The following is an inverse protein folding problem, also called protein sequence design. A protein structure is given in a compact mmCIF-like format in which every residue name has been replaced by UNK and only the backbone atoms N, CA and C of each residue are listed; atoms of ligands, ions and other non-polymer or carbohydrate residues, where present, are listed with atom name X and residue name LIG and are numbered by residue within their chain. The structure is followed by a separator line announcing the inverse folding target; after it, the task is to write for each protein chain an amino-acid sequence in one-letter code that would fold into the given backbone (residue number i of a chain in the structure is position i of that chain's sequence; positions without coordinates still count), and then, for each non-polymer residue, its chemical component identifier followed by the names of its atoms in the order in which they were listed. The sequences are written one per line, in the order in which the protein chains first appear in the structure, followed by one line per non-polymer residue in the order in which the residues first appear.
data_IF_616420970439
#
_entry.id   IF_616420970439
#
_cell.length_a   1.000
_cell.length_b   1.000
_cell.length_c   1.000
_cell.angle_alpha   90.00
_cell.angle_beta   90.00
_cell.angle_gamma   90.00
#
_symmetry.space_group_name_H-M   'P 1'
#
loop_
_entity.id
_entity.type
_entity.pdbx_description
1 polymer ?
#
# COMPACT_ATOMS: atom_id res chain seq x y z
N UNK A 1 52.80 3.38 -27.00
CA UNK A 1 51.45 4.45 -27.41
C UNK A 1 50.47 4.13 -26.42
N UNK A 2 49.40 4.90 -25.54
CA UNK A 2 48.44 4.60 -25.14
C UNK A 2 47.43 4.91 -26.29
N UNK A 3 46.89 3.88 -26.50
CA UNK A 3 44.98 4.44 -27.09
C UNK A 3 44.68 5.09 -26.09
N UNK A 4 44.20 5.88 -25.61
CA UNK A 4 43.10 6.10 -24.90
C UNK A 4 42.39 7.76 -25.21
N UNK A 5 41.44 7.71 -25.60
CA UNK A 5 40.82 8.62 -26.15
C UNK A 5 40.27 9.81 -24.90
N UNK A 6 41.03 10.80 -24.99
CA UNK A 6 40.26 11.76 -23.40
C UNK A 6 39.27 11.91 -24.06
N UNK A 7 38.36 12.06 -23.06
CA UNK A 7 36.91 12.33 -22.75
C UNK A 7 36.49 13.71 -22.14
N UNK A 8 36.37 14.71 -23.11
CA UNK A 8 36.05 16.24 -22.60
C UNK A 8 34.59 16.32 -22.69
N UNK A 9 34.53 17.28 -21.16
CA UNK A 9 33.49 18.14 -20.94
C UNK A 9 32.63 18.64 -22.13
N UNK A 10 31.37 18.39 -22.08
CA UNK A 10 30.52 18.65 -23.77
C UNK A 10 30.68 21.06 -22.77
N UNK A 11 30.97 21.31 -23.89
CA UNK A 11 30.54 23.03 -23.63
C UNK A 11 29.49 23.47 -24.61
N UNK A 12 28.77 24.13 -23.45
CA UNK A 12 27.34 23.98 -23.86
C UNK A 12 27.45 25.09 -24.88
N UNK A 13 28.07 26.09 -25.45
CA UNK A 13 28.33 27.11 -26.30
C UNK A 13 28.88 26.57 -27.55
N UNK A 14 29.23 25.59 -27.54
CA UNK A 14 29.81 25.08 -29.30
C UNK A 14 28.84 23.94 -29.98
N UNK A 15 27.90 23.67 -29.10
CA UNK A 15 26.65 22.98 -30.04
C UNK A 15 25.72 22.99 -29.89
N UNK A 16 25.08 24.54 -29.87
CA UNK A 16 23.81 25.04 -29.72
C UNK A 16 22.36 24.33 -29.91
N UNK A 17 22.60 23.53 -30.84
CA UNK A 17 21.57 22.93 -31.47
C UNK A 17 21.48 21.65 -30.66
N UNK A 18 22.34 20.99 -29.76
CA UNK A 18 22.08 19.81 -29.01
C UNK A 18 20.65 19.88 -27.67
N UNK A 19 20.22 19.88 -27.94
CA UNK A 19 18.84 19.17 -27.29
C UNK A 19 19.54 17.76 -25.93
N UNK A 20 18.86 19.22 -24.99
CA UNK A 20 19.28 17.88 -24.01
C UNK A 20 18.25 17.27 -23.87
N UNK A 21 18.64 15.56 -23.49
CA UNK A 21 17.59 14.77 -23.64
C UNK A 21 16.63 15.19 -22.37
N UNK A 22 15.31 14.81 -22.90
CA UNK A 22 14.08 15.03 -21.84
C UNK A 22 14.79 14.09 -20.64
N UNK A 23 14.40 14.46 -19.32
CA UNK A 23 14.63 14.10 -18.11
C UNK A 23 13.27 12.70 -17.63
N UNK A 24 13.36 11.87 -17.80
CA UNK A 24 11.91 10.85 -17.05
C UNK A 24 11.68 11.52 -15.69
N UNK A 25 10.67 11.50 -15.71
CA UNK A 25 9.54 11.70 -15.01
C UNK A 25 9.78 11.58 -14.05
N UNK A 26 9.42 12.06 -12.88
CA UNK A 26 9.92 11.74 -11.38
C UNK A 26 8.59 10.20 -11.00
N UNK A 27 9.18 9.36 -10.48
CA UNK A 27 8.14 8.29 -10.21
C UNK A 27 7.57 9.05 -9.20
N UNK A 28 5.97 9.38 -8.81
CA UNK A 28 5.30 10.05 -7.82
C UNK A 28 4.16 8.30 -7.41
N UNK A 29 5.45 8.38 -6.52
CA UNK A 29 4.54 7.06 -5.31
C UNK A 29 2.59 7.69 -5.62
N UNK A 30 2.25 7.27 -5.89
CA UNK A 30 0.46 6.99 -6.08
C UNK A 30 0.33 6.81 -5.01
N UNK A 31 -0.12 7.29 -3.91
CA UNK A 31 -0.65 6.81 -2.49
C UNK A 31 -2.11 6.10 -2.97
N UNK A 32 -1.59 4.70 -2.77
CA UNK A 32 -2.17 3.17 -3.18
C UNK A 32 -3.35 2.94 -2.58
N UNK A 33 -4.59 4.00 -3.16
CA UNK A 33 -6.10 4.34 -2.15
C UNK A 33 -6.40 2.50 -2.19
N UNK A 34 -6.37 1.49 -0.97
CA UNK A 34 -6.57 0.70 -0.69
C UNK A 34 -7.50 -0.09 -1.47
N UNK A 35 -7.69 -0.61 -2.75
CA UNK A 35 -8.81 -1.12 -3.26
C UNK A 35 -9.95 -1.53 -2.89
N UNK A 36 -11.29 -1.92 -3.34
CA UNK A 36 -12.19 -2.04 -2.38
C UNK A 36 -12.44 -3.31 -1.45
N UNK A 37 -12.63 -3.45 -0.19
CA UNK A 37 -12.56 -4.53 0.73
C UNK A 37 -12.78 -5.82 0.24
N UNK A 38 -11.96 -6.52 0.55
CA UNK A 38 -12.29 -8.02 -0.02
C UNK A 38 -12.78 -9.06 1.73
N UNK A 39 -12.29 -8.72 2.64
CA UNK A 39 -12.71 -9.56 3.73
C UNK A 39 -12.00 -9.08 5.02
N UNK A 40 -12.48 -9.37 5.84
CA UNK A 40 -11.84 -8.14 8.01
C UNK A 40 -11.58 -10.07 8.28
N UNK A 41 -10.22 -9.88 8.18
CA UNK A 41 -9.36 -11.74 8.89
C UNK A 41 -9.45 -11.33 10.42
N UNK A 42 -9.31 -10.42 11.24
CA UNK A 42 -8.96 -10.21 12.53
C UNK A 42 -9.49 -9.00 13.28
N UNK A 43 -9.58 -9.39 14.48
CA UNK A 43 -9.94 -8.15 15.30
C UNK A 43 -9.09 -8.32 16.35
N UNK A 44 -9.13 -6.64 16.96
CA UNK A 44 -7.80 -6.36 17.77
C UNK A 44 -8.50 -5.32 18.51
N UNK A 45 -8.29 -5.22 20.46
CA UNK A 45 -8.82 -4.08 20.95
C UNK A 45 -6.73 -3.37 21.38
N UNK A 46 -6.83 -2.16 21.53
CA UNK A 46 -6.09 -1.35 21.11
C UNK A 46 -6.80 -0.32 21.85
N UNK A 47 -5.67 0.50 23.00
CA UNK A 47 -6.04 1.53 23.55
C UNK A 47 -4.84 2.86 22.97
N UNK A 48 -5.96 3.94 22.44
CA UNK A 48 -5.35 4.99 21.73
C UNK A 48 -6.17 6.26 22.43
N UNK A 49 -5.30 7.13 22.70
CA UNK A 49 -5.73 8.48 23.74
C UNK A 49 -6.42 8.17 24.73
N UNK A 50 -5.88 7.01 25.40
CA UNK A 50 -6.97 6.77 26.65
C UNK A 50 -8.09 6.31 26.65
N UNK A 51 -8.68 6.20 25.11
CA UNK A 51 -9.59 5.56 24.57
C UNK A 51 -9.29 3.94 23.85
N UNK A 52 -10.73 2.83 24.67
CA UNK A 52 -10.06 1.96 23.73
C UNK A 52 -11.18 1.57 22.95
N UNK A 53 -10.43 1.29 21.67
CA UNK A 53 -10.95 1.44 20.35
C UNK A 53 -10.60 -0.24 19.59
N UNK A 54 -11.57 -0.47 19.03
CA UNK A 54 -11.45 -2.08 18.24
C UNK A 54 -11.47 -1.81 16.71
N UNK A 55 -9.90 -2.13 16.35
CA UNK A 55 -9.14 -2.27 15.04
C UNK A 55 -9.53 -3.76 14.39
N UNK A 56 -9.70 -3.53 12.75
CA UNK A 56 -9.70 -4.77 12.34
C UNK A 56 -8.87 -5.06 11.12
N UNK A 57 -8.22 -5.86 11.03
CA UNK A 57 -6.78 -6.25 9.91
C UNK A 57 -7.77 -6.86 8.74
N UNK A 58 -7.97 -5.53 7.81
CA UNK A 58 -8.24 -5.61 6.27
C UNK A 58 -7.70 -5.89 5.53
N UNK A 59 -8.46 -6.76 4.58
CA UNK A 59 -7.68 -7.42 3.08
C UNK A 59 -8.73 -6.92 2.21
N UNK A 60 -7.73 -6.03 1.24
CA UNK A 60 -8.15 -5.69 -0.04
C UNK A 60 -8.10 -6.19 -1.00
N UNK A 61 -9.23 -5.98 -2.03
CA UNK A 61 -8.85 -7.26 -3.43
C UNK A 61 -7.92 -6.75 -4.33
N UNK A 62 -7.10 -7.32 -4.73
CA UNK A 62 -6.10 -7.71 -5.55
C UNK A 62 -4.86 -7.53 -4.62
N UNK A 63 -4.49 -6.65 -3.85
CA UNK A 63 -3.15 -6.80 -3.23
C UNK A 63 -3.06 -8.40 -2.37
N UNK A 64 -1.76 -8.43 -2.18
CA UNK A 64 -0.49 -9.43 -1.26
C UNK A 64 -0.89 -9.50 -0.35
N UNK A 65 -1.39 -10.44 0.69
CA UNK A 65 -1.66 -10.80 2.09
C UNK A 65 -0.62 -9.55 2.68
N UNK A 66 0.84 -8.91 2.87
CA UNK A 66 1.54 -8.29 3.26
C UNK A 66 0.99 -6.55 3.14
N UNK A 67 0.03 -6.28 2.23
CA UNK A 67 -0.69 -5.11 1.84
C UNK A 67 -2.00 -4.98 2.94
N UNK A 68 -2.31 -6.04 3.65
CA UNK A 68 -3.29 -5.98 4.78
C UNK A 68 -3.10 -4.87 5.81
N UNK A 69 -4.36 -4.05 6.13
CA UNK A 69 -4.05 -2.63 7.03
C UNK A 69 -5.13 -2.80 8.25
N UNK A 70 -4.48 -2.30 8.95
CA UNK A 70 -5.20 -2.15 10.64
C UNK A 70 -6.22 -1.04 10.52
N UNK A 71 -7.28 -1.00 10.54
CA UNK A 71 -8.40 0.17 10.67
C UNK A 71 -8.74 -0.11 11.37
N UNK A 72 -9.72 1.19 11.65
CA UNK A 72 -11.01 1.63 12.84
C UNK A 72 -12.21 1.06 12.05
N UNK A 73 -12.96 0.87 12.71
CA UNK A 73 -13.94 0.38 12.05
C UNK A 73 -14.93 1.61 11.31
N UNK A 74 -14.58 3.02 11.78
CA UNK A 74 -15.38 4.31 10.89
C UNK A 74 -14.29 4.32 9.70
N UNK A 75 -13.06 3.31 9.08
CA UNK A 75 -12.51 3.76 8.21
C UNK A 75 -12.75 2.81 7.42
N UNK A 76 -13.83 2.06 7.70
CA UNK A 76 -13.64 1.10 6.72
C UNK A 76 -15.04 0.86 5.62
N UNK A 77 -14.84 0.82 4.44
CA UNK A 77 -16.11 0.45 3.86
C UNK A 77 -17.02 -0.44 3.96
N UNK A 78 -18.18 0.03 4.05
CA UNK A 78 -19.15 -1.52 4.58
C UNK A 78 -18.72 -1.86 5.64
N UNK A 79 -18.39 -1.30 6.56
CA UNK A 79 -17.18 -1.99 8.17
C UNK A 79 -18.40 -3.15 8.56
N UNK A 80 -19.81 -2.60 8.36
CA UNK A 80 -20.81 -3.66 9.57
C UNK A 80 -20.61 -4.65 8.67
N UNK A 81 -20.86 -4.96 7.27
CA UNK A 81 -20.84 -5.83 6.43
C UNK A 81 -20.26 -7.06 6.47
N UNK A 82 -19.06 -6.69 6.73
CA UNK A 82 -17.61 -7.57 6.72
C UNK A 82 -17.37 -7.77 8.14
N UNK A 83 -17.80 -7.11 9.41
CA UNK A 83 -17.64 -6.97 10.92
C UNK A 83 -18.54 -8.68 10.66
N UNK A 84 -19.88 -8.27 10.24
CA UNK A 84 -20.92 -9.37 10.51
C UNK A 84 -20.37 -10.99 9.96
N UNK A 85 -20.44 -10.69 8.73
CA UNK A 85 -19.46 -11.79 8.11
C UNK A 85 -18.18 -12.66 8.94
N UNK A 86 -17.02 -11.88 9.41
CA UNK A 86 -16.50 -12.32 10.65
C UNK A 86 -17.05 -13.06 11.63
N UNK A 87 -17.98 -12.25 12.34
CA UNK A 87 -18.45 -12.45 13.65
C UNK A 87 -19.10 -14.27 13.72
N UNK A 88 -19.44 -14.29 12.50
CA UNK A 88 -20.57 -15.35 11.48
C UNK A 88 -19.18 -16.53 11.63
N UNK A 89 -18.16 -16.45 11.14
CA UNK A 89 -17.20 -17.26 10.61
C UNK A 89 -16.55 -17.85 11.85
N UNK A 90 -15.94 -17.10 12.65
CA UNK A 90 -15.81 -17.48 13.84
C UNK A 90 -16.82 -18.63 14.74
N UNK A 91 -18.12 -18.39 14.82
CA UNK A 91 -18.58 -19.40 15.62
C UNK A 91 -18.72 -20.38 14.45
N UNK A 92 -18.45 -20.98 13.08
CA UNK A 92 -18.63 -22.11 12.28
C UNK A 92 -17.01 -22.73 12.91
N UNK A 93 -16.47 -22.17 12.66
CA UNK A 93 -14.60 -22.58 13.24
C UNK A 93 -14.84 -23.59 14.79
N UNK A 94 -15.78 -22.78 15.43
CA UNK A 94 -15.58 -23.35 16.80
C UNK A 94 -16.83 -24.79 17.05
N UNK A 95 -17.63 -24.25 16.09
CA UNK A 95 -18.51 -25.76 16.47
C UNK A 95 -17.80 -26.51 15.76
N UNK A 96 -16.72 -26.78 14.76
CA UNK A 96 -16.30 -27.77 13.82
C UNK A 96 -14.49 -28.06 14.84
N UNK A 97 -14.37 -27.63 15.84
CA UNK A 97 -13.63 -28.11 16.74
C UNK A 97 -13.87 -28.99 18.33
N UNK A 98 -15.27 -29.01 18.10
CA UNK A 98 -15.66 -30.18 18.79
C UNK A 98 -15.75 -31.67 18.53
#
# INVERSE_FOLDING_TARGET
MSLVKPYFQTEEGKFPCRKKNPTPPDIVEVEDFPGPVSKIIRARKIRLNGKDQRQYSVRFKNPTADKDKWLAEDAIPDGNLHIRRLRASRRTEQSHKC
#
